data_IF_870410696523
#
_entry.id   IF_870410696523
#
_cell.length_a   1.000
_cell.length_b   1.000
_cell.length_c   1.000
_cell.angle_alpha   90.00
_cell.angle_beta   90.00
_cell.angle_gamma   90.00
#
_symmetry.space_group_name_H-M   'P 1'
#
loop_
_entity.id
_entity.type
_entity.pdbx_description
1 polymer ?
#
# COMPACT_ATOMS: atom_id res chain seq x y z
N UNK A 1 -20.28 43.21 -39.23
CA UNK A 1 -19.38 43.03 -38.01
C UNK A 1 -19.30 42.64 -36.87
N UNK A 2 -20.54 43.45 -36.27
CA UNK A 2 -20.85 43.25 -35.40
C UNK A 2 -21.72 41.94 -34.74
N UNK A 3 -22.23 41.01 -35.79
CA UNK A 3 -23.51 40.23 -35.60
C UNK A 3 -22.33 39.12 -35.21
N UNK A 4 -21.40 38.64 -36.51
CA UNK A 4 -20.39 37.81 -36.28
C UNK A 4 -19.53 37.58 -34.53
N UNK A 5 -18.86 38.99 -34.26
CA UNK A 5 -18.62 39.32 -32.69
C UNK A 5 -19.64 38.58 -31.50
N UNK A 6 -20.85 38.86 -31.52
CA UNK A 6 -21.84 38.40 -30.87
C UNK A 6 -22.06 37.29 -30.85
N UNK A 7 -22.00 36.45 -31.95
CA UNK A 7 -22.23 35.10 -32.17
C UNK A 7 -21.02 34.28 -31.36
N UNK A 8 -19.78 35.03 -31.99
CA UNK A 8 -18.73 34.16 -31.13
C UNK A 8 -18.68 34.38 -29.95
N UNK A 9 -19.00 35.27 -28.93
CA UNK A 9 -19.44 35.69 -27.29
C UNK A 9 -19.91 34.31 -26.96
N UNK A 10 -21.70 34.29 -27.82
CA UNK A 10 -22.94 33.76 -27.06
C UNK A 10 -22.28 32.48 -26.98
N UNK A 11 -21.55 31.47 -28.12
CA UNK A 11 -20.87 30.19 -28.45
C UNK A 11 -19.95 29.84 -27.25
N UNK A 12 -18.94 31.09 -27.32
CA UNK A 12 -17.67 30.49 -26.14
C UNK A 12 -18.47 30.49 -24.81
N UNK A 13 -19.46 31.33 -24.16
CA UNK A 13 -20.51 31.18 -23.18
C UNK A 13 -20.69 29.72 -22.81
N UNK A 14 -21.67 29.47 -24.10
CA UNK A 14 -22.60 28.25 -23.99
C UNK A 14 -21.52 27.17 -24.01
N UNK A 15 -20.57 26.68 -24.56
CA UNK A 15 -19.43 26.01 -24.18
C UNK A 15 -18.75 25.70 -22.79
N UNK A 16 -18.64 26.87 -22.36
CA UNK A 16 -18.29 26.96 -20.85
C UNK A 16 -19.11 26.60 -20.06
N UNK A 17 -20.27 26.78 -20.18
CA UNK A 17 -21.37 26.22 -19.41
C UNK A 17 -21.51 24.70 -19.39
N UNK A 18 -21.76 24.16 -21.04
CA UNK A 18 -21.50 22.47 -21.14
C UNK A 18 -20.51 21.81 -20.61
N UNK A 19 -19.15 22.28 -20.72
CA UNK A 19 -17.67 21.86 -20.06
C UNK A 19 -18.15 21.89 -18.16
N UNK A 20 -18.31 22.99 -17.77
CA UNK A 20 -19.02 23.09 -16.50
C UNK A 20 -19.86 21.82 -15.79
N UNK A 21 -20.97 21.86 -16.99
CA UNK A 21 -22.18 21.09 -16.14
C UNK A 21 -21.35 19.12 -16.79
N UNK A 22 -20.77 19.16 -17.49
CA UNK A 22 -19.60 17.89 -17.62
C UNK A 22 -18.81 17.33 -16.33
N UNK A 23 -18.09 18.78 -16.12
CA UNK A 23 -16.80 18.78 -15.19
C UNK A 23 -18.14 18.25 -13.92
N UNK A 24 -18.74 18.62 -13.59
CA UNK A 24 -19.55 18.59 -12.05
C UNK A 24 -20.03 17.14 -12.39
N UNK A 25 -20.73 16.48 -13.74
CA UNK A 25 -20.84 14.86 -13.51
C UNK A 25 -19.80 14.22 -13.19
N UNK A 26 -18.77 14.53 -13.81
CA UNK A 26 -17.68 13.49 -13.69
C UNK A 26 -17.00 13.37 -12.48
N UNK A 27 -17.12 14.33 -11.50
CA UNK A 27 -16.67 14.85 -10.06
C UNK A 27 -17.83 13.89 -9.75
N UNK A 28 -18.79 14.05 -9.29
CA UNK A 28 -19.81 13.22 -8.98
C UNK A 28 -19.61 11.48 -9.11
N UNK A 29 -19.58 11.35 -10.62
CA UNK A 29 -18.82 9.78 -10.43
C UNK A 29 -17.45 9.73 -9.93
N UNK A 30 -16.67 10.34 -9.97
CA UNK A 30 -15.74 10.12 -8.73
C UNK A 30 -15.45 10.08 -7.45
N UNK A 31 -16.57 11.29 -7.04
CA UNK A 31 -17.00 10.65 -5.56
C UNK A 31 -17.68 9.47 -5.37
N UNK A 32 -18.83 9.43 -6.11
CA UNK A 32 -19.22 7.66 -6.09
C UNK A 32 -17.85 6.27 -5.78
N UNK A 33 -17.21 6.54 -6.76
CA UNK A 33 -16.41 5.78 -6.67
C UNK A 33 -15.26 5.99 -5.66
N UNK A 34 -15.16 6.84 -4.92
CA UNK A 34 -13.97 7.30 -3.79
C UNK A 34 -14.87 6.29 -2.42
N UNK A 35 -16.27 6.54 -2.89
CA UNK A 35 -17.54 6.26 -1.77
C UNK A 35 -17.42 4.67 -1.61
N UNK A 36 -17.63 4.21 -2.95
CA UNK A 36 -16.92 2.61 -3.03
C UNK A 36 -15.47 1.99 -2.56
N UNK A 37 -14.69 2.56 -2.63
CA UNK A 37 -12.99 2.79 -2.17
C UNK A 37 -13.46 2.53 -0.43
N UNK A 38 -13.56 3.94 -0.13
CA UNK A 38 -14.03 3.92 1.56
C UNK A 38 -14.54 2.54 2.11
N UNK A 39 -15.48 1.92 1.78
CA UNK A 39 -16.77 0.80 2.06
C UNK A 39 -15.55 -0.42 1.94
N UNK A 40 -14.91 -0.21 0.75
CA UNK A 40 -13.89 -1.56 0.76
C UNK A 40 -12.85 -1.25 1.39
N UNK A 41 -12.18 -0.31 2.39
CA UNK A 41 -11.10 0.16 3.47
C UNK A 41 -11.70 -0.52 4.33
N UNK A 42 -12.76 -0.33 5.10
CA UNK A 42 -13.83 -0.56 6.05
C UNK A 42 -13.62 -1.69 6.16
N UNK A 43 -14.31 -2.90 5.08
CA UNK A 43 -14.69 -3.97 4.77
C UNK A 43 -13.07 -5.12 5.35
N UNK A 44 -11.85 -4.34 4.77
CA UNK A 44 -10.61 -4.98 4.59
C UNK A 44 -10.24 -4.47 6.39
N UNK A 45 -10.32 -3.35 7.00
CA UNK A 45 -10.45 -3.38 8.01
C UNK A 45 -10.64 -4.10 9.59
N UNK A 46 -11.57 -4.23 8.91
CA UNK A 46 -12.86 -5.41 10.03
C UNK A 46 -12.23 -6.66 9.86
N UNK A 47 -11.73 -7.14 8.73
CA UNK A 47 -11.54 -8.48 8.52
C UNK A 47 -9.72 -8.77 9.26
N UNK A 48 -8.65 -6.97 9.07
CA UNK A 48 -7.44 -7.29 9.52
C UNK A 48 -8.05 -7.74 10.67
N UNK A 49 -8.64 -6.53 11.83
CA UNK A 49 -9.25 -7.31 13.35
C UNK A 49 -9.38 -8.62 13.23
N UNK A 50 -10.10 -8.97 12.51
CA UNK A 50 -10.89 -10.73 12.70
C UNK A 50 -9.63 -12.05 12.99
N UNK A 51 -9.02 -11.23 11.84
CA UNK A 51 -7.56 -12.06 11.96
C UNK A 51 -6.87 -11.79 12.33
N UNK A 52 -6.52 -10.79 13.76
CA UNK A 52 -5.65 -10.47 14.67
C UNK A 52 -5.89 -10.93 15.83
N UNK A 53 -7.27 -11.30 15.82
CA UNK A 53 -7.69 -12.01 17.19
C UNK A 53 -7.72 -13.58 16.99
N UNK A 54 -7.28 -13.89 15.81
CA UNK A 54 -7.26 -15.56 15.15
C UNK A 54 -5.60 -15.75 15.46
N UNK A 55 -5.01 -14.77 15.31
CA UNK A 55 -3.27 -14.89 15.95
C UNK A 55 -2.98 -14.94 16.85
N UNK A 56 -3.47 -14.10 17.53
CA UNK A 56 -3.45 -14.03 19.25
C UNK A 56 -3.83 -15.74 19.88
N UNK A 57 -5.30 -16.26 19.12
CA UNK A 57 -5.46 -17.27 19.82
C UNK A 57 -4.73 -18.51 19.13
N UNK A 58 -4.50 -18.38 18.38
CA UNK A 58 -3.32 -19.65 17.63
C UNK A 58 -1.93 -19.58 18.30
N UNK A 59 -1.60 -18.10 18.64
CA UNK A 59 -0.72 -17.80 19.69
C UNK A 59 -0.35 -18.88 21.34
N UNK A 60 -1.70 -18.54 21.74
CA UNK A 60 -1.95 -19.28 23.43
C UNK A 60 -2.05 -20.65 23.05
N UNK A 61 -2.78 -21.32 22.10
CA UNK A 61 -2.98 -22.42 21.56
C UNK A 61 -1.49 -23.52 21.02
N UNK A 62 -0.68 -22.72 20.99
CA UNK A 62 0.60 -22.94 20.44
C UNK A 62 0.86 -23.67 19.07
N UNK A 63 -0.52 -23.08 18.41
CA UNK A 63 -0.63 -23.51 17.09
C UNK A 63 0.01 -22.55 16.09
N UNK A 64 1.53 -22.18 16.07
CA UNK A 64 2.58 -21.05 15.25
C UNK A 64 2.29 -21.37 13.76
N UNK A 65 2.16 -22.20 13.51
CA UNK A 65 1.76 -22.63 11.80
C UNK A 65 0.11 -21.64 11.38
N UNK A 66 -0.96 -21.78 12.75
CA UNK A 66 -1.79 -21.05 11.94
C UNK A 66 -1.55 -19.42 12.41
N UNK A 67 -0.87 -19.21 13.69
CA UNK A 67 -0.28 -17.93 13.72
C UNK A 67 0.10 -17.21 12.58
N UNK A 68 1.35 -18.21 12.30
CA UNK A 68 2.01 -17.46 10.90
C UNK A 68 1.21 -17.15 9.21
N UNK A 69 0.08 -17.91 8.97
CA UNK A 69 -0.53 -18.19 8.05
C UNK A 69 -1.76 -16.74 8.31
N UNK A 70 -2.36 -16.71 9.44
CA UNK A 70 -3.14 -15.47 9.71
C UNK A 70 -2.07 -13.75 9.51
N UNK A 71 -1.03 -14.00 10.22
CA UNK A 71 0.10 -12.89 10.33
C UNK A 71 0.23 -12.39 9.08
N UNK A 72 0.42 -13.66 7.29
CA UNK A 72 0.44 -13.15 6.63
C UNK A 72 -0.64 -12.64 6.08
N UNK A 73 -1.60 -13.29 6.18
CA UNK A 73 -3.14 -12.78 5.30
C UNK A 73 -3.38 -10.87 5.76
N UNK A 74 -2.61 -10.70 7.13
CA UNK A 74 -2.90 -9.18 7.87
C UNK A 74 -1.76 -8.57 6.68
N UNK A 75 -0.58 -9.05 6.68
CA UNK A 75 -0.44 -8.31 6.15
C UNK A 75 -0.37 -7.89 4.54
N UNK A 76 -1.21 -8.90 3.56
CA UNK A 76 -1.40 -8.47 2.26
C UNK A 76 -2.85 -7.67 2.14
N UNK A 77 -3.53 -7.80 3.05
CA UNK A 77 -5.02 -6.86 3.61
C UNK A 77 -4.21 -5.57 3.79
N UNK A 78 -3.25 -5.34 5.10
CA UNK A 78 -2.64 -3.49 4.83
C UNK A 78 -1.87 -3.10 3.10
N UNK A 79 -1.23 -4.19 2.41
CA UNK A 79 -0.68 -3.95 1.05
C UNK A 79 -2.18 -3.46 0.65
N UNK A 80 -3.00 -3.87 0.35
CA UNK A 80 -4.50 -4.17 -0.45
C UNK A 80 -5.01 -2.43 0.24
N UNK A 81 -5.28 -2.21 1.43
CA UNK A 81 -5.39 -1.00 2.28
C UNK A 81 -4.82 -0.04 1.90
N UNK A 82 -3.89 0.06 1.64
CA UNK A 82 -2.67 0.84 1.26
C UNK A 82 -3.08 1.19 -0.45
N UNK A 83 -3.11 0.31 -1.37
CA UNK A 83 -3.41 0.37 -2.72
C UNK A 83 -4.67 1.16 -2.82
N UNK A 84 -6.00 0.75 -2.18
CA UNK A 84 -7.01 1.48 -2.16
C UNK A 84 -7.01 2.69 -1.45
N UNK A 85 -6.34 3.00 -0.41
CA UNK A 85 -6.40 4.19 0.25
C UNK A 85 -5.59 5.05 -0.47
N UNK A 86 -4.46 4.76 -1.79
CA UNK A 86 -4.18 5.80 -1.89
C UNK A 86 -4.55 6.24 -3.41
N UNK A 87 -5.28 5.64 -4.02
CA UNK A 87 -6.21 5.24 -5.12
C UNK A 87 -7.34 6.46 -4.53
N UNK A 88 -7.98 6.14 -3.24
CA UNK A 88 -9.07 7.60 -2.94
C UNK A 88 -8.73 8.79 -2.95
N UNK A 89 -7.42 9.14 -2.38
CA UNK A 89 -7.03 10.16 -2.59
C UNK A 89 -6.76 10.74 -4.08
N UNK A 90 -5.62 10.21 -4.49
CA UNK A 90 -5.34 10.27 -5.99
C UNK A 90 -6.93 10.55 -6.66
N UNK A 91 -8.19 9.90 -6.36
CA UNK A 91 -9.57 10.28 -7.27
C UNK A 91 -9.94 11.70 -6.56
N UNK A 92 -9.48 11.93 -5.18
CA UNK A 92 -9.51 13.28 -4.60
C UNK A 92 -9.26 14.40 -5.00
N UNK A 93 -7.83 14.51 -5.63
CA UNK A 93 -6.87 15.33 -5.95
C UNK A 93 -7.54 15.73 -7.46
N UNK A 94 -7.55 14.72 -8.04
CA UNK A 94 -8.21 14.73 -9.59
C UNK A 94 -9.75 15.58 -9.30
N UNK A 95 -10.51 15.27 -9.04
CA UNK A 95 -11.72 16.18 -8.40
C UNK A 95 -11.91 17.75 -8.05
N UNK A 96 -10.27 17.54 -7.46
CA UNK A 96 -9.75 19.45 -7.41
C UNK A 96 -9.30 20.11 -8.03
N UNK A 97 -8.54 18.83 -8.99
CA UNK A 97 -8.39 19.70 -10.08
C UNK A 97 -9.13 19.64 -11.10
N UNK A 98 -10.21 18.71 -11.41
CA UNK A 98 -11.02 18.58 -12.52
C UNK A 98 -11.85 20.43 -11.88
N UNK A 99 -12.18 20.58 -10.83
CA UNK A 99 -12.78 22.11 -10.28
C UNK A 99 -12.33 23.19 -11.04
N UNK A 100 -10.50 23.05 -10.90
CA UNK A 100 -10.00 24.21 -11.56
C UNK A 100 -9.97 24.83 -13.22
N UNK A 101 -10.70 23.63 -13.78
CA UNK A 101 -10.66 23.70 -15.48
C UNK A 101 -11.50 24.92 -15.92
N UNK A 102 -12.67 25.43 -14.99
CA UNK A 102 -13.31 26.32 -15.40
C UNK A 102 -12.75 27.93 -14.91
N UNK A 103 -11.67 27.57 -14.48
CA UNK A 103 -10.79 29.43 -13.95
C UNK A 103 -9.57 29.40 -14.88
N UNK A 104 -9.17 28.20 -16.30
CA UNK A 104 -8.13 28.53 -17.11
C UNK A 104 -8.31 28.48 -18.11
N UNK A 105 -7.46 28.98 -19.17
CA UNK A 105 -7.43 29.52 -20.25
C UNK A 105 -6.77 28.10 -20.48
N UNK A 106 -6.87 26.97 -20.81
CA UNK A 106 -6.46 25.76 -21.02
C UNK A 106 -6.81 24.67 -20.61
N UNK A 107 -7.75 24.24 -21.00
CA UNK A 107 -8.33 22.96 -20.87
C UNK A 107 -7.75 21.45 -20.92
N UNK A 108 -6.75 21.38 -21.71
CA UNK A 108 -6.26 20.26 -21.94
C UNK A 108 -4.80 20.53 -21.14
N UNK A 109 -4.39 21.13 -20.30
CA UNK A 109 -3.18 21.01 -19.23
C UNK A 109 -4.33 20.63 -17.82
N UNK A 110 -5.22 20.21 -17.54
CA UNK A 110 -5.66 19.85 -17.04
C UNK A 110 -6.31 18.57 -17.32
N UNK A 111 -7.40 18.39 -18.31
CA UNK A 111 -7.93 17.05 -18.75
C UNK A 111 -6.75 15.82 -19.01
N UNK A 112 -5.61 16.36 -19.53
CA UNK A 112 -4.71 15.37 -19.98
C UNK A 112 -4.21 14.61 -18.69
N UNK A 113 -3.35 15.29 -17.69
CA UNK A 113 -2.80 14.46 -16.77
C UNK A 113 -4.37 13.67 -16.22
N UNK A 114 -5.16 14.74 -16.15
CA UNK A 114 -6.26 13.65 -15.08
C UNK A 114 -6.34 12.31 -15.70
N UNK A 115 -6.82 12.41 -17.06
CA UNK A 115 -6.94 10.78 -17.40
C UNK A 115 -5.64 10.33 -17.79
N UNK A 116 -4.32 10.31 -17.43
CA UNK A 116 -3.78 9.42 -17.11
C UNK A 116 -3.52 8.81 -15.96
N UNK A 117 -3.42 9.94 -14.78
CA UNK A 117 -3.73 9.18 -13.78
C UNK A 117 -4.74 8.53 -13.17
N UNK A 118 -6.04 8.58 -13.46
CA UNK A 118 -7.26 7.93 -13.49
C UNK A 118 -6.84 6.60 -14.55
N UNK A 119 -6.18 6.47 -15.76
CA UNK A 119 -5.65 5.17 -16.31
C UNK A 119 -4.71 4.75 -15.68
N UNK A 120 -3.87 5.36 -14.72
CA UNK A 120 -2.84 4.52 -13.58
C UNK A 120 -3.42 4.27 -12.28
N UNK A 121 -4.83 4.21 -11.67
CA UNK A 121 -5.15 4.25 -10.88
C UNK A 121 -6.10 2.41 -11.02
N UNK A 122 -6.73 2.87 -12.54
CA UNK A 122 -7.51 1.88 -13.08
C UNK A 122 -6.65 0.31 -12.89
N UNK A 123 -5.45 0.79 -13.67
CA UNK A 123 -4.71 -1.01 -13.47
C UNK A 123 -4.07 -1.09 -12.14
N UNK A 124 -3.53 0.04 -11.34
CA UNK A 124 -3.39 -0.13 -10.10
C UNK A 124 -4.31 -1.20 -9.08
N UNK A 125 -5.76 -0.98 -9.02
CA UNK A 125 -6.86 -1.24 -8.48
C UNK A 125 -7.55 -2.29 -8.79
N UNK A 126 -7.35 -2.68 -10.41
CA UNK A 126 -8.16 -3.72 -10.68
C UNK A 126 -8.39 -5.21 -10.48
N UNK A 127 -7.16 -5.62 -9.57
CA UNK A 127 -7.18 -6.91 -8.80
C UNK A 127 -7.34 -6.48 -7.54
N UNK A 128 -8.26 -5.67 -6.80
CA UNK A 128 -8.80 -5.56 -5.40
C UNK A 128 -10.05 -4.78 -5.43
N UNK A 129 -10.51 -4.12 -6.15
CA UNK A 129 -11.50 -3.24 -6.64
C UNK A 129 -12.15 -3.16 -8.37
N UNK A 130 -12.77 -4.19 -8.90
CA UNK A 130 -12.59 -4.29 -10.30
C UNK A 130 -13.72 -3.34 -10.72
N UNK A 131 -14.65 -3.81 -9.90
CA UNK A 131 -16.03 -2.49 -10.07
C UNK A 131 -15.80 -1.39 -10.38
N UNK A 132 -14.62 -0.69 -9.15
CA UNK A 132 -14.19 0.32 -9.40
C UNK A 132 -13.68 1.08 -10.22
N UNK A 133 -12.41 0.33 -11.21
CA UNK A 133 -11.90 -0.09 -12.24
C UNK A 133 -12.06 0.26 -13.21
N UNK A 134 -13.86 -0.30 -13.92
CA UNK A 134 -14.19 -0.60 -14.88
C UNK A 134 -15.34 1.45 -14.79
N UNK A 135 -15.25 1.46 -13.54
CA UNK A 135 -16.03 2.97 -13.68
C UNK A 135 -14.99 3.97 -13.89
N UNK A 136 -13.45 3.74 -13.40
CA UNK A 136 -12.84 4.64 -13.84
C UNK A 136 -12.23 4.56 -15.48
N UNK A 137 -12.29 3.56 -16.38
CA UNK A 137 -12.39 3.35 -17.69
C UNK A 137 -13.58 4.38 -18.33
N UNK A 138 -14.58 3.53 -17.68
CA UNK A 138 -15.87 4.89 -18.25
C UNK A 138 -15.42 6.31 -18.15
N UNK A 139 -14.71 6.42 -16.59
CA UNK A 139 -14.80 8.29 -16.39
C UNK A 139 -13.76 9.08 -17.49
N UNK A 140 -12.41 7.36 -18.00
CA UNK A 140 -11.99 8.14 -18.61
C UNK A 140 -11.98 8.33 -20.20
N UNK A 141 -12.89 7.46 -20.74
CA UNK A 141 -13.31 7.92 -21.61
C UNK A 141 -14.37 8.92 -21.89
N UNK A 142 -14.91 8.90 -20.58
CA UNK A 142 -15.91 11.02 -21.45
C UNK A 142 -14.83 12.06 -20.64
N UNK A 143 -13.95 11.66 -20.19
CA UNK A 143 -12.62 13.13 -20.37
C UNK A 143 -12.29 13.02 -21.37
N UNK A 144 -11.98 12.16 -22.18
CA UNK A 144 -11.52 12.20 -23.40
C UNK A 144 -12.12 12.84 -24.06
N UNK A 145 -13.49 12.29 -24.25
CA UNK A 145 -13.96 12.76 -25.33
C UNK A 145 -14.87 14.83 -24.85
N UNK A 146 -14.54 15.18 -23.81
CA UNK A 146 -14.79 16.34 -23.40
C UNK A 146 -13.50 16.74 -24.14
N UNK A 147 -12.12 16.22 -23.89
CA UNK A 147 -10.92 16.83 -24.75
C UNK A 147 -11.00 17.10 -26.08
N UNK A 148 -11.73 16.19 -26.64
CA UNK A 148 -12.33 16.09 -28.17
C UNK A 148 -12.68 17.40 -28.21
N UNK A 149 -14.42 17.21 -28.03
CA UNK A 149 -15.14 18.71 -27.88
C UNK A 149 -14.77 20.12 -27.52
N UNK A 150 -13.75 20.15 -26.76
CA UNK A 150 -13.55 21.51 -26.40
C UNK A 150 -12.59 21.84 -26.80
N UNK A 151 -11.66 20.91 -28.08
CA UNK A 151 -10.32 20.99 -28.81
C UNK A 151 -8.96 21.17 -28.18
N UNK A 152 -9.33 20.49 -26.84
CA UNK A 152 -8.21 20.40 -25.72
C UNK A 152 -7.57 19.21 -26.28
N UNK A 153 -7.07 18.72 -27.30
CA UNK A 153 -6.95 17.84 -28.12
C UNK A 153 -6.26 17.95 -29.41
N UNK A 154 -6.60 19.49 -29.72
CA UNK A 154 -5.81 19.94 -30.80
C UNK A 154 -4.31 19.60 -30.75
N UNK A 155 -3.44 19.45 -32.14
CA UNK A 155 -2.19 19.56 -32.57
C UNK A 155 -0.91 20.38 -31.68
N UNK A 156 -1.66 21.37 -31.17
CA UNK A 156 -0.41 22.52 -30.67
C UNK A 156 -0.79 22.50 -29.76
N UNK A 157 0.26 22.55 -28.72
CA UNK A 157 0.71 22.89 -27.30
C UNK A 157 0.66 22.32 -26.24
N UNK A 158 0.55 20.77 -25.98
CA UNK A 158 0.94 19.90 -24.47
C UNK A 158 2.24 19.61 -24.73
N UNK A 159 3.08 19.72 -24.08
CA UNK A 159 4.22 19.20 -23.99
C UNK A 159 4.42 17.99 -23.40
N UNK A 160 4.67 16.73 -24.08
CA UNK A 160 3.95 15.54 -23.46
C UNK A 160 4.78 15.22 -22.21
N UNK A 161 5.81 15.44 -21.62
CA UNK A 161 7.07 15.67 -20.53
C UNK A 161 6.10 16.00 -19.51
N UNK A 162 5.19 17.44 -19.40
CA UNK A 162 4.57 18.10 -18.63
C UNK A 162 3.58 17.66 -17.96
N UNK A 163 2.25 16.53 -18.51
CA UNK A 163 1.47 15.92 -18.78
C UNK A 163 1.89 14.92 -17.79
N UNK A 164 3.32 14.30 -17.86
CA UNK A 164 3.31 13.24 -17.50
C UNK A 164 4.37 13.45 -15.98
N UNK A 165 4.81 14.39 -15.64
CA UNK A 165 5.55 15.42 -14.64
C UNK A 165 4.63 15.63 -13.79
N UNK A 166 2.69 16.12 -13.98
CA UNK A 166 2.30 16.61 -13.57
C UNK A 166 1.32 15.58 -12.34
N UNK A 167 0.84 14.57 -14.11
CA UNK A 167 0.50 13.16 -13.36
C UNK A 167 1.27 12.27 -12.05
N UNK A 168 2.71 12.03 -12.24
CA UNK A 168 3.37 11.29 -11.54
C UNK A 168 3.24 12.23 -10.22
N UNK A 169 3.43 13.67 -10.48
CA UNK A 169 3.36 13.92 -8.99
C UNK A 169 1.70 14.12 -8.17
N UNK A 170 0.71 14.06 -8.89
CA UNK A 170 -0.18 13.73 -8.20
C UNK A 170 -0.15 12.44 -7.40
N UNK A 171 0.07 11.47 -7.89
CA UNK A 171 0.41 9.95 -7.58
C UNK A 171 1.47 9.83 -6.22
N UNK A 172 2.26 10.69 -6.58
CA UNK A 172 3.67 10.37 -5.82
C UNK A 172 3.33 11.09 -3.85
N UNK A 173 2.75 12.50 -4.47
CA UNK A 173 2.18 13.07 -3.57
C UNK A 173 0.81 12.14 -2.59
N UNK A 174 -0.08 11.78 -3.31
CA UNK A 174 -0.96 10.48 -2.68
C UNK A 174 -0.69 9.52 -1.92
N UNK A 175 0.62 8.95 -2.43
CA UNK A 175 0.91 7.86 -2.15
C UNK A 175 1.64 8.21 -1.08
N UNK A 176 2.59 9.41 -0.80
CA UNK A 176 3.26 9.52 0.61
C UNK A 176 2.36 10.02 1.41
N UNK A 177 0.96 10.64 1.13
CA UNK A 177 0.29 10.75 2.53
C UNK A 177 -0.50 9.62 2.36
N UNK A 178 -1.11 8.81 1.69
CA UNK A 178 -1.01 7.34 2.24
C UNK A 178 -0.43 6.83 3.35
N UNK A 179 0.74 6.71 3.05
CA UNK A 179 1.87 6.24 3.73
C UNK A 179 1.87 6.86 5.10
N UNK A 180 1.87 8.29 5.30
CA UNK A 180 1.89 8.92 6.33
C UNK A 180 0.61 8.12 7.16
N UNK A 181 -0.78 8.50 6.46
CA UNK A 181 -1.85 8.34 7.30
C UNK A 181 -2.19 6.52 7.69
N UNK A 182 -1.56 6.04 7.22
CA UNK A 182 -2.14 4.60 7.61
C UNK A 182 -1.15 4.09 8.55
N UNK A 183 -0.13 4.76 9.02
CA UNK A 183 0.71 4.23 9.73
C UNK A 183 0.45 4.39 11.11
N UNK A 184 0.39 5.58 11.06
CA UNK A 184 -1.45 6.17 12.31
C UNK A 184 -2.40 5.58 12.97
N UNK A 185 -3.53 4.61 11.96
CA UNK A 185 -4.40 3.94 12.07
C UNK A 185 -4.32 2.45 12.02
N UNK A 186 -3.21 1.75 11.82
CA UNK A 186 -2.51 0.39 12.03
C UNK A 186 -1.90 0.31 12.83
N UNK A 187 -2.42 -0.78 13.89
CA UNK A 187 -1.47 -0.90 14.77
C UNK A 187 -0.48 -1.98 14.32
N UNK A 188 1.00 -1.57 14.95
CA UNK A 188 1.84 -2.77 15.21
C UNK A 188 1.55 -3.80 15.05
N UNK A 189 1.43 -4.69 14.55
CA UNK A 189 1.44 -6.72 14.95
C UNK A 189 2.19 -6.99 15.65
N UNK A 190 1.84 -7.25 16.80
CA UNK A 190 2.51 -8.26 17.54
C UNK A 190 3.86 -8.85 17.33
N UNK A 191 5.17 -8.79 17.62
CA UNK A 191 6.15 -9.31 16.31
C UNK A 191 6.07 -10.54 16.38
N UNK A 192 7.22 -11.02 15.00
CA UNK A 192 6.50 -10.50 13.83
C UNK A 192 6.32 -11.46 12.48
N UNK A 193 5.14 -10.32 11.80
CA UNK A 193 5.66 -11.38 10.12
C UNK A 193 7.29 -10.66 9.99
N UNK A 194 8.13 -11.60 10.11
CA UNK A 194 9.25 -11.66 9.82
C UNK A 194 9.63 -12.00 8.21
N UNK A 195 10.40 -11.13 7.51
CA UNK A 195 10.27 -11.04 6.13
C UNK A 195 9.91 -12.52 5.24
N UNK A 196 8.81 -12.67 4.90
CA UNK A 196 9.07 -13.64 3.88
C UNK A 196 10.26 -13.52 2.97
N UNK A 197 10.73 -14.63 3.32
CA UNK A 197 11.90 -15.16 1.72
C UNK A 197 10.93 -15.19 0.73
N UNK A 198 10.18 -14.18 -0.19
CA UNK A 198 9.90 -14.73 -1.55
C UNK A 198 10.62 -15.85 -1.96
N UNK A 199 10.37 -16.60 -2.10
CA UNK A 199 10.65 -18.11 -2.30
C UNK A 199 11.02 -17.94 -3.89
N UNK A 200 11.84 -17.22 -4.32
CA UNK A 200 12.17 -17.26 -6.01
C UNK A 200 12.85 -18.72 -5.82
N UNK A 201 12.81 -19.73 -6.51
CA UNK A 201 13.44 -20.81 -7.04
C UNK A 201 14.82 -19.92 -7.75
N UNK A 202 15.51 -19.50 -6.75
CA UNK A 202 17.15 -19.35 -7.43
C UNK A 202 17.93 -20.50 -7.10
N UNK A 203 18.24 -21.09 -7.94
CA UNK A 203 19.05 -22.18 -8.17
C UNK A 203 20.50 -21.71 -7.88
N UNK A 204 21.05 -22.23 -6.78
CA UNK A 204 22.53 -22.04 -5.67
C UNK A 204 23.61 -21.93 -7.04
N UNK A 205 23.92 -20.49 -6.96
CA UNK A 205 25.23 -20.48 -7.37
C UNK A 205 26.24 -19.59 -6.23
N UNK A 206 26.56 -20.08 -5.46
CA UNK A 206 27.94 -19.92 -4.30
C UNK A 206 28.63 -18.71 -5.01
N UNK A 207 28.97 -17.28 -4.36
CA UNK A 207 30.19 -17.10 -4.06
C UNK A 207 30.13 -16.39 -2.52
N UNK A 208 31.50 -16.61 -2.70
CA UNK A 208 31.69 -16.15 -0.98
C UNK A 208 31.99 -14.48 -1.12
N UNK A 209 31.42 -14.30 0.57
CA UNK A 209 32.29 -13.37 1.21
C UNK A 209 31.89 -13.08 3.01
N UNK A 210 32.90 -12.76 3.27
CA UNK A 210 33.74 -13.16 4.71
C UNK A 210 33.10 -12.26 5.87
N UNK A 211 33.14 -12.37 7.24
CA UNK A 211 32.48 -12.86 8.16
C UNK A 211 32.75 -10.99 8.96
N UNK A 212 31.18 -10.38 9.20
CA UNK A 212 31.01 -9.32 10.34
C UNK A 212 30.87 -10.32 12.11
N UNK A 213 31.94 -9.74 12.87
CA UNK A 213 32.15 -10.13 14.19
C UNK A 213 30.63 -10.88 15.18
N UNK A 214 31.12 -12.10 15.23
CA UNK A 214 29.72 -12.88 16.29
C UNK A 214 30.16 -12.95 17.57
N UNK A 215 29.28 -11.99 18.41
CA UNK A 215 29.06 -11.57 19.58
C UNK A 215 29.00 -13.31 20.09
N UNK A 216 29.59 -13.36 21.13
CA UNK A 216 29.45 -15.06 22.06
C UNK A 216 28.13 -14.70 22.82
N UNK A 217 27.38 -15.45 22.43
CA UNK A 217 26.14 -15.95 23.66
C UNK A 217 27.07 -16.18 24.90
N UNK A 218 26.54 -15.99 26.05
CA UNK A 218 26.56 -15.34 27.02
C UNK A 218 25.44 -16.63 28.30
N UNK A 219 25.98 -16.64 29.63
CA UNK A 219 25.10 -17.49 30.58
C UNK A 219 24.29 -16.85 30.62
N UNK A 220 23.67 -16.01 30.90
CA UNK A 220 22.69 -14.47 30.77
C UNK A 220 21.75 -14.53 29.65
N UNK A 221 22.47 -14.64 28.42
CA UNK A 221 20.83 -15.03 27.19
C UNK A 221 20.56 -16.30 27.12
N UNK A 222 21.13 -17.20 27.67
CA UNK A 222 20.66 -18.64 27.84
C UNK A 222 19.55 -18.88 29.02
N UNK A 223 19.23 -17.96 29.94
CA UNK A 223 18.76 -17.68 31.31
C UNK A 223 17.48 -17.22 30.90
N UNK A 224 17.82 -15.69 29.95
CA UNK A 224 16.52 -15.42 29.53
C UNK A 224 16.06 -15.76 28.65
N UNK A 225 16.55 -16.55 28.08
CA UNK A 225 15.65 -17.25 26.72
C UNK A 225 14.91 -18.37 27.72
N UNK A 226 15.47 -19.12 28.65
CA UNK A 226 14.80 -20.50 29.41
C UNK A 226 13.36 -19.62 29.92
N UNK A 227 13.87 -18.57 31.10
CA UNK A 227 12.77 -17.34 31.53
C UNK A 227 11.71 -17.30 30.37
N UNK A 228 11.81 -16.92 29.21
CA UNK A 228 10.83 -16.67 28.08
C UNK A 228 10.17 -17.80 28.04
N UNK A 229 10.32 -18.66 27.79
CA UNK A 229 10.08 -20.30 27.08
C UNK A 229 9.38 -21.25 28.45
N UNK A 230 9.24 -20.47 29.66
CA UNK A 230 8.78 -21.06 30.70
C UNK A 230 9.43 -21.96 31.47
N UNK A 231 10.42 -22.33 31.12
CA UNK A 231 11.45 -23.38 31.30
C UNK A 231 12.26 -24.70 30.59
N UNK A 232 11.27 -24.03 29.42
CA UNK A 232 11.90 -25.95 28.16
C UNK A 232 12.62 -24.87 26.96
N UNK A 233 14.27 -25.78 26.95
CA UNK A 233 15.07 -25.26 25.39
C UNK A 233 14.90 -26.41 24.64
N UNK A 234 14.76 -25.50 23.75
CA UNK A 234 14.88 -26.33 22.60
C UNK A 234 16.34 -26.17 21.93
N UNK A 235 17.86 -27.15 22.03
CA UNK A 235 19.01 -26.96 21.69
C UNK A 235 18.61 -26.66 20.24
N UNK A 236 18.55 -27.32 19.51
CA UNK A 236 18.98 -27.08 18.09
C UNK A 236 18.36 -25.86 17.56
N UNK A 237 17.15 -25.35 17.91
CA UNK A 237 16.67 -24.16 18.09
C UNK A 237 17.32 -22.53 18.52
N UNK A 238 18.06 -23.09 19.90
CA UNK A 238 18.93 -22.07 20.59
C UNK A 238 19.75 -22.30 19.98
N UNK A 239 20.98 -23.33 19.48
CA UNK A 239 22.20 -23.33 18.69
C UNK A 239 22.01 -22.90 17.20
N UNK A 240 20.89 -23.07 16.62
CA UNK A 240 20.79 -22.36 15.13
C UNK A 240 20.54 -20.55 15.56
N UNK A 241 19.77 -20.42 16.14
CA UNK A 241 19.24 -18.89 16.51
C UNK A 241 20.57 -17.99 16.99
N UNK A 242 21.01 -18.44 17.93
CA UNK A 242 22.66 -17.57 18.18
C UNK A 242 24.09 -17.96 18.08
N UNK A 243 23.55 -18.88 16.80
CA UNK A 243 25.00 -19.50 16.04
C UNK A 243 25.81 -20.19 17.16
N UNK A 244 25.71 -20.75 18.52
CA UNK A 244 26.47 -21.33 18.93
C UNK A 244 26.77 -22.69 18.86
N UNK A 245 27.70 -23.92 19.08
CA UNK A 245 27.54 -24.97 19.13
C UNK A 245 26.43 -25.65 20.09
N UNK A 246 26.28 -27.33 20.02
CA UNK A 246 25.18 -28.04 20.83
C UNK A 246 26.05 -28.08 22.17
N UNK A 247 27.41 -28.50 21.89
CA UNK A 247 28.03 -28.53 23.36
C UNK A 247 28.44 -27.67 24.12
N UNK A 248 28.46 -26.74 23.75
CA UNK A 248 28.93 -24.89 24.73
C UNK A 248 27.62 -24.09 24.95
N UNK A 249 26.80 -24.69 24.51
CA UNK A 249 25.00 -24.86 25.52
C UNK A 249 25.04 -25.40 26.37
N UNK A 250 25.48 -26.91 25.76
CA UNK A 250 25.06 -27.99 27.56
C UNK A 250 26.28 -27.25 28.11
N UNK A 251 27.48 -26.67 27.87
CA UNK A 251 28.82 -26.79 28.91
C UNK A 251 27.99 -25.21 29.90
N UNK A 252 27.37 -24.55 29.02
CA UNK A 252 26.43 -23.01 29.96
C UNK A 252 25.37 -23.65 30.61
N UNK A 253 24.64 -24.53 30.50
CA UNK A 253 24.10 -26.16 31.42
C UNK A 253 24.08 -26.17 31.99
N UNK A 254 25.15 -26.37 32.21
CA UNK A 254 25.71 -27.47 33.71
C UNK A 254 26.37 -26.34 34.64
N UNK A 255 26.88 -25.21 33.85
CA UNK A 255 27.75 -24.38 34.43
C UNK A 255 26.40 -23.45 35.81
N UNK A 256 25.00 -23.80 35.02
CA UNK A 256 23.94 -22.71 35.37
C UNK A 256 23.54 -23.90 36.81
N UNK A 257 23.49 -25.06 36.20
CA UNK A 257 23.09 -25.64 37.34
C UNK A 257 24.14 -26.09 38.49
N UNK A 258 25.73 -26.13 37.95
CA UNK A 258 26.05 -26.01 39.29
C UNK A 258 25.91 -24.86 40.00
N UNK A 259 25.82 -23.62 39.48
CA UNK A 259 25.30 -22.98 39.99
C UNK A 259 24.09 -22.34 41.10
N UNK A 260 23.41 -23.60 40.91
CA UNK A 260 21.92 -23.69 41.42
C UNK A 260 21.20 -22.71 40.73
N UNK A 261 21.03 -22.03 39.53
CA UNK A 261 20.29 -21.43 38.84
C UNK A 261 18.94 -22.21 38.42
N UNK A 262 19.10 -22.68 38.15
CA UNK A 262 18.29 -24.19 37.04
C UNK A 262 18.50 -25.21 37.30
N UNK A 263 17.29 -26.39 37.51
CA UNK A 263 17.38 -27.73 37.69
C UNK A 263 17.32 -28.17 35.85
N UNK A 264 18.30 -29.20 35.74
CA UNK A 264 18.56 -29.95 34.52
C UNK A 264 17.00 -30.90 35.01
N UNK A 265 16.15 -30.99 34.18
CA UNK A 265 15.28 -32.66 33.92
C UNK A 265 15.41 -33.15 32.81
N UNK A 266 15.53 -33.86 32.50
CA UNK A 266 15.64 -35.02 31.27
C UNK A 266 13.93 -35.12 30.40
#
# INVERSE_FOLDING_TARGET
>A
MLDKISSFFNNDKKRKAQLGKIITEISLKLKDQQDRLDEAIRRLRDRDKELYEKVIRAQIEGDMAKATIYAQEISDIRKMIKIIYTAFLAIEKVRIKLDTVQELQGVSLVLLPVMKVLGQLKDQIKGIAPEVAIALDSITSNVNSIAIETGALSERTVVPTVVDEEAQKILNETKKMAEEKLKEILPELPYPPSDTPSYKRQVIEIKQEQPQQKRKVTADDLLEYIRQTGGFLDLEHFSKIYNVDKQEVLDLLKSLASKGLITLEE
#
